data_IF_022464362663
#
_entry.id   IF_022464362663
#
_cell.length_a   1.000
_cell.length_b   1.000
_cell.length_c   1.000
_cell.angle_alpha   90.00
_cell.angle_beta   90.00
_cell.angle_gamma   90.00
#
_symmetry.space_group_name_H-M   'P 1'
#
loop_
_entity.id
_entity.type
_entity.pdbx_description
1 polymer ?
#
# COMPACT_ATOMS: atom_id res chain seq x y z
N UNK A 1 -11.56 -24.29 -12.32
CA UNK A 1 -11.31 -23.57 -11.50
C UNK A 1 -10.72 -23.71 -9.95
N UNK A 2 -9.50 -23.59 -9.95
CA UNK A 2 -9.02 -23.84 -8.44
C UNK A 2 -7.99 -22.70 -8.01
N UNK A 3 -7.12 -22.18 -8.83
CA UNK A 3 -5.97 -20.76 -8.72
C UNK A 3 -6.48 -20.04 -7.97
N UNK A 4 -7.83 -19.70 -7.73
CA UNK A 4 -7.78 -18.36 -6.82
C UNK A 4 -8.35 -18.38 -5.30
N UNK A 5 -8.63 -20.12 -4.86
CA UNK A 5 -8.76 -20.09 -3.45
C UNK A 5 -7.30 -20.09 -2.90
N UNK A 6 -6.56 -20.76 -3.67
CA UNK A 6 -5.00 -21.25 -3.70
C UNK A 6 -4.11 -19.83 -2.75
N UNK A 7 -4.26 -18.57 -3.54
CA UNK A 7 -3.44 -17.65 -3.39
C UNK A 7 -4.13 -16.70 -2.19
N UNK A 8 -5.06 -17.04 -1.97
CA UNK A 8 -5.75 -16.12 -0.03
C UNK A 8 -4.69 -17.13 0.86
N UNK A 9 -5.10 -18.13 0.70
CA UNK A 9 -4.88 -19.38 2.06
C UNK A 9 -3.38 -19.40 1.76
N UNK A 10 -2.52 -19.53 0.80
CA UNK A 10 -0.52 -19.10 0.66
C UNK A 10 -0.26 -17.88 1.39
N UNK A 11 -1.60 -16.67 1.10
CA UNK A 11 -1.20 -14.94 1.35
C UNK A 11 -1.29 -15.33 3.17
N UNK A 12 -2.92 -16.05 3.80
CA UNK A 12 -2.27 -15.90 5.07
C UNK A 12 -1.17 -17.18 6.18
N UNK A 13 -1.14 -17.92 4.90
CA UNK A 13 -0.23 -18.95 5.60
C UNK A 13 1.18 -18.32 5.84
N UNK A 14 1.52 -17.41 4.36
CA UNK A 14 3.22 -17.02 4.81
C UNK A 14 2.69 -15.88 6.13
N UNK A 15 1.79 -15.27 6.05
CA UNK A 15 1.37 -14.05 6.52
C UNK A 15 1.60 -14.95 8.53
N UNK A 16 0.90 -16.00 8.55
CA UNK A 16 1.08 -16.82 10.22
C UNK A 16 2.48 -17.52 10.71
N UNK A 17 3.19 -17.76 9.56
CA UNK A 17 4.59 -18.22 9.40
C UNK A 17 5.60 -17.19 9.87
N UNK A 18 5.10 -15.76 9.48
CA UNK A 18 6.52 -14.47 9.49
C UNK A 18 5.90 -13.61 10.07
N UNK A 19 4.95 -13.56 10.90
CA UNK A 19 4.26 -12.25 11.61
C UNK A 19 4.03 -12.85 12.87
N UNK A 20 4.65 -12.50 13.55
CA UNK A 20 3.85 -12.46 15.07
C UNK A 20 2.44 -11.46 15.38
N UNK A 21 2.42 -11.46 16.53
CA UNK A 21 0.71 -10.60 16.98
C UNK A 21 1.16 -9.70 16.94
N UNK A 22 2.20 -8.79 17.38
CA UNK A 22 2.61 -7.38 16.81
C UNK A 22 2.78 -7.18 15.70
N UNK A 23 3.17 -7.65 14.79
CA UNK A 23 3.00 -7.51 13.18
C UNK A 23 1.78 -7.47 12.61
N UNK A 24 1.57 -8.58 12.92
CA UNK A 24 -0.33 -7.89 12.67
C UNK A 24 -1.01 -6.95 12.93
N UNK A 25 -0.57 -6.68 14.36
CA UNK A 25 -1.31 -5.21 15.21
C UNK A 25 -1.27 -4.21 14.30
N UNK A 26 0.33 -4.17 13.85
CA UNK A 26 0.87 -3.18 12.86
C UNK A 26 0.32 -3.04 11.26
N UNK A 27 -0.10 -4.40 10.77
CA UNK A 27 -0.34 -4.28 9.40
C UNK A 27 -2.04 -3.37 9.61
N UNK A 28 -2.50 -3.75 10.42
CA UNK A 28 -4.15 -3.37 10.68
C UNK A 28 -3.69 -1.39 10.82
N UNK A 29 -2.93 -1.31 12.04
CA UNK A 29 -2.33 0.62 11.91
C UNK A 29 -2.13 0.62 10.90
N UNK A 30 -1.35 0.35 9.35
CA UNK A 30 -1.00 0.36 8.52
C UNK A 30 -2.29 1.13 7.68
N UNK A 31 -3.20 -0.22 7.76
CA UNK A 31 -4.50 -0.26 7.09
C UNK A 31 -5.81 0.98 7.74
N UNK A 32 -6.15 1.35 8.88
CA UNK A 32 -6.61 2.19 9.53
C UNK A 32 -6.05 3.72 9.42
N UNK A 33 -4.79 3.75 9.03
CA UNK A 33 -4.07 5.32 8.91
C UNK A 33 -4.20 5.03 7.53
N UNK A 34 -4.22 4.50 6.67
CA UNK A 34 -4.79 4.62 5.26
C UNK A 34 -6.59 4.66 5.26
N UNK A 35 -7.01 4.05 5.79
CA UNK A 35 -8.33 4.49 5.73
C UNK A 35 -8.95 5.62 5.90
N UNK A 36 -8.22 6.40 7.19
CA UNK A 36 -8.35 7.60 7.78
C UNK A 36 -8.10 8.52 6.39
N UNK A 37 -6.85 8.56 5.84
CA UNK A 37 -6.37 9.52 4.80
C UNK A 37 -7.27 9.52 3.78
N UNK A 38 -8.28 8.57 3.35
CA UNK A 38 -8.91 8.61 2.47
C UNK A 38 -10.73 8.93 2.93
N UNK A 39 -11.00 8.86 3.74
CA UNK A 39 -12.14 9.69 4.77
C UNK A 39 -11.85 11.30 4.72
N UNK A 40 -10.85 11.46 4.84
CA UNK A 40 -10.22 12.87 5.39
C UNK A 40 -9.97 13.81 3.92
N UNK A 41 -9.93 13.18 3.12
CA UNK A 41 -9.35 13.24 1.78
C UNK A 41 -9.97 12.37 0.61
N UNK A 42 -11.49 12.81 0.30
CA UNK A 42 -12.34 12.17 -0.44
C UNK A 42 -12.16 12.35 -1.56
N UNK A 43 -11.98 13.68 -1.99
CA UNK A 43 -11.03 14.29 -3.15
C UNK A 43 -9.63 14.65 -3.37
N UNK A 44 -8.73 14.05 -3.29
CA UNK A 44 -7.67 14.82 -2.99
C UNK A 44 -6.77 15.70 -3.69
N UNK A 45 -6.28 16.63 -3.42
CA UNK A 45 -5.48 17.31 -4.68
C UNK A 45 -3.92 17.15 -4.65
N UNK A 46 -3.37 17.11 -5.88
CA UNK A 46 -1.59 16.79 -5.96
C UNK A 46 -1.10 17.41 -4.68
N UNK A 47 -1.70 18.62 -3.96
CA UNK A 47 -0.95 19.50 -3.03
C UNK A 47 -1.64 18.58 -1.55
N UNK A 48 -2.98 18.06 -1.87
CA UNK A 48 -3.04 17.22 -0.66
C UNK A 48 -1.84 16.25 -1.02
N UNK A 49 -1.52 15.63 -1.31
CA UNK A 49 -0.77 14.13 -1.60
C UNK A 49 0.50 15.15 -1.33
N UNK A 50 1.49 15.73 -1.67
CA UNK A 50 2.42 16.32 -1.39
C UNK A 50 2.32 16.84 -0.04
N UNK A 51 1.12 17.33 0.84
CA UNK A 51 1.52 17.23 2.14
C UNK A 51 1.64 16.15 3.04
N UNK A 52 0.54 14.82 2.72
CA UNK A 52 0.53 13.93 3.42
C UNK A 52 1.74 12.84 3.47
N UNK A 53 2.66 13.07 1.96
CA UNK A 53 3.53 12.06 2.13
C UNK A 53 4.77 12.93 2.61
N UNK A 54 4.95 13.77 2.41
CA UNK A 54 6.15 14.44 2.82
C UNK A 54 6.01 14.08 4.96
N UNK A 55 5.19 14.63 5.07
CA UNK A 55 4.48 14.24 6.70
C UNK A 55 4.54 13.13 7.25
N UNK A 56 4.48 11.92 6.21
CA UNK A 56 4.59 10.60 6.50
C UNK A 56 6.18 10.27 6.46
N UNK A 57 6.80 10.58 5.46
CA UNK A 57 8.35 9.82 4.99
C UNK A 57 9.03 11.32 6.05
N UNK A 58 9.03 12.17 6.50
CA UNK A 58 9.78 12.85 7.48
C UNK A 58 10.15 12.73 8.93
N UNK A 59 8.66 11.60 9.19
CA UNK A 59 8.46 11.30 10.43
C UNK A 59 8.99 9.96 10.42
N UNK A 60 9.22 9.29 9.27
CA UNK A 60 10.26 7.90 9.22
C UNK A 60 11.41 8.44 8.89
N UNK A 61 11.64 9.64 8.97
CA UNK A 61 13.40 9.61 9.27
C UNK A 61 13.95 10.04 7.69
N UNK A 62 12.88 9.89 6.91
CA UNK A 62 13.98 10.26 5.26
C UNK A 62 14.09 11.49 5.06
N UNK A 63 14.86 11.58 4.20
CA UNK A 63 15.72 12.89 3.66
C UNK A 63 14.93 13.44 2.11
N UNK A 64 14.82 14.75 2.64
CA UNK A 64 13.60 15.53 1.41
C UNK A 64 13.88 14.97 0.27
N UNK A 65 15.15 14.90 -0.44
CA UNK A 65 15.60 14.67 -1.70
C UNK A 65 14.69 12.99 -1.58
N UNK A 66 14.72 11.91 -0.85
CA UNK A 66 13.86 10.69 -1.19
C UNK A 66 12.59 10.73 -1.18
N UNK A 67 11.83 11.86 -0.70
CA UNK A 67 10.39 11.47 -0.74
C UNK A 67 10.08 12.63 -1.76
N UNK A 68 11.15 14.03 -2.78
CA UNK A 68 10.88 14.27 -3.68
C UNK A 68 11.24 12.86 -4.84
N UNK A 69 11.92 12.29 -5.12
CA UNK A 69 11.85 11.18 -5.84
C UNK A 69 11.15 10.29 -5.79
N UNK A 70 10.46 9.77 -4.75
CA UNK A 70 9.34 9.14 -4.27
C UNK A 70 8.30 9.35 -4.88
N UNK A 71 7.74 10.90 -4.63
CA UNK A 71 6.30 11.51 -5.57
C UNK A 71 6.83 11.44 -6.64
N UNK A 72 8.01 11.99 -7.41
CA UNK A 72 7.92 12.32 -9.09
C UNK A 72 7.60 10.77 -9.56
N UNK A 73 8.33 9.50 -8.68
CA UNK A 73 8.55 8.40 -9.43
C UNK A 73 7.04 7.50 -9.71
N UNK A 74 5.62 8.27 -8.36
CA UNK A 74 4.57 7.67 -8.46
C UNK A 74 4.09 8.64 -9.03
N UNK A 75 3.90 9.79 -9.59
CA UNK A 75 3.14 10.49 -10.54
C UNK A 75 3.66 9.85 -11.99
N UNK A 76 5.36 9.74 -12.03
CA UNK A 76 5.20 9.18 -13.42
C UNK A 76 5.01 7.86 -13.66
N UNK A 77 4.62 7.22 -12.22
CA UNK A 77 3.63 5.60 -12.53
C UNK A 77 2.74 5.42 -12.72
N UNK A 78 1.87 6.65 -12.29
CA UNK A 78 0.51 7.15 -12.60
C UNK A 78 -0.02 7.44 -13.76
N UNK A 79 0.71 8.50 -14.95
CA UNK A 79 0.72 8.27 -15.41
C UNK A 79 1.27 7.21 -16.70
N UNK A 80 1.90 6.67 -16.76
CA UNK A 80 2.07 5.86 -17.06
C UNK A 80 1.37 4.44 -17.22
N UNK A 81 0.41 4.58 -16.23
CA UNK A 81 -0.73 3.99 -16.37
C UNK A 81 -2.27 4.77 -17.26
N UNK A 82 -1.86 5.81 -17.65
CA UNK A 82 -2.70 6.38 -18.54
C UNK A 82 -4.31 7.23 -17.48
N UNK A 83 -3.72 7.25 -16.19
CA UNK A 83 -4.62 8.06 -15.21
C UNK A 83 -4.80 9.27 -15.42
N UNK A 84 -5.94 9.87 -15.52
CA UNK A 84 -6.42 11.68 -15.64
C UNK A 84 -5.54 12.47 -14.44
N UNK A 85 -5.72 13.62 -14.59
CA UNK A 85 -5.28 14.62 -13.49
C UNK A 85 -6.45 14.39 -12.17
N UNK A 86 -7.13 14.04 -12.46
CA UNK A 86 -8.11 13.82 -10.78
C UNK A 86 -8.13 12.69 -10.59
N UNK A 87 -7.92 11.53 -11.26
CA UNK A 87 -7.49 10.51 -10.56
C UNK A 87 -6.52 10.51 -10.26
N UNK A 88 -5.19 10.84 -10.61
CA UNK A 88 -3.48 10.62 -10.08
C UNK A 88 -3.44 10.81 -8.85
N UNK A 89 -4.03 11.92 -8.31
CA UNK A 89 -3.64 12.10 -6.60
C UNK A 89 -3.71 10.77 -5.69
N UNK A 90 -5.51 10.43 -6.07
CA UNK A 90 -5.66 8.72 -4.97
C UNK A 90 -4.54 7.69 -5.78
N UNK A 91 -4.44 7.87 -6.65
CA UNK A 91 -4.03 6.39 -7.15
C UNK A 91 -2.24 6.65 -6.51
N UNK A 92 -1.61 7.61 -6.18
CA UNK A 92 -0.78 8.16 -5.45
C UNK A 92 -0.57 8.03 -4.24
N UNK A 93 -1.88 8.04 -3.88
CA UNK A 93 -2.27 7.57 -2.06
C UNK A 93 -2.22 6.27 -2.06
N UNK A 94 -2.55 5.76 -2.71
CA UNK A 94 -2.34 4.21 -2.78
C UNK A 94 -1.05 3.42 -2.76
N UNK A 95 -0.62 4.59 -3.80
CA UNK A 95 1.00 3.66 -3.80
C UNK A 95 1.55 3.69 -2.60
N UNK A 96 1.12 5.18 -1.93
CA UNK A 96 1.51 5.21 -0.71
C UNK A 96 1.42 4.16 0.38
N UNK A 97 0.23 3.69 0.63
CA UNK A 97 -0.02 2.46 1.38
C UNK A 97 0.35 1.30 0.86
N UNK A 98 0.83 0.76 -0.19
CA UNK A 98 1.10 -0.50 -0.93
C UNK A 98 2.56 -0.09 -0.59
N UNK A 99 3.23 0.65 -0.71
CA UNK A 99 4.93 0.78 -0.47
C UNK A 99 5.11 0.92 1.30
N UNK A 100 4.27 1.08 2.10
CA UNK A 100 3.84 1.02 3.55
C UNK A 100 4.03 -0.92 3.54
N UNK A 101 2.74 -0.93 3.09
CA UNK A 101 2.88 -2.70 3.66
C UNK A 101 4.10 -3.81 2.91
N UNK A 102 4.57 -2.81 1.42
CA UNK A 102 5.72 -3.44 0.88
C UNK A 102 7.13 -3.65 1.92
N UNK A 103 7.15 -2.08 2.69
CA UNK A 103 8.77 -2.36 3.45
C UNK A 103 8.07 -2.71 4.56
N UNK A 104 7.14 -2.64 5.41
CA UNK A 104 7.04 -3.60 6.56
C UNK A 104 7.32 -4.76 6.65
N UNK A 105 6.62 -5.47 5.67
CA UNK A 105 6.73 -7.07 5.37
C UNK A 105 8.02 -7.48 4.68
N UNK A 106 8.79 -6.70 4.18
CA UNK A 106 9.94 -6.74 3.66
C UNK A 106 11.27 -6.35 5.28
N UNK A 107 11.00 -5.72 6.29
CA UNK A 107 12.08 -5.50 7.61
C UNK A 107 11.40 -6.63 8.23
N UNK A 108 10.38 -7.48 8.30
CA UNK A 108 10.14 -8.70 8.69
C UNK A 108 10.62 -10.29 8.20
N UNK A 109 11.44 -9.72 7.28
CA UNK A 109 12.31 -10.78 6.15
C UNK A 109 11.15 -11.86 5.17
N UNK A 110 10.35 -11.32 4.63
CA UNK A 110 9.62 -11.76 3.61
C UNK A 110 10.47 -11.48 2.59
N UNK A 111 10.70 -12.48 1.63
CA UNK A 111 10.78 -12.22 -0.05
C UNK A 111 10.30 -11.84 -0.73
N UNK A 112 10.92 -11.32 -1.98
CA UNK A 112 10.43 -10.18 -2.87
C UNK A 112 9.27 -11.14 -3.51
N UNK A 113 9.36 -12.64 -3.62
CA UNK A 113 7.96 -13.76 -4.04
C UNK A 113 6.87 -13.85 -2.75
N UNK A 114 7.35 -14.01 -1.59
CA UNK A 114 6.30 -13.99 -0.46
C UNK A 114 5.38 -12.73 -0.56
N UNK A 115 5.87 -11.89 -0.68
CA UNK A 115 5.59 -9.93 -0.46
C UNK A 115 3.99 -10.46 -1.97
N UNK A 116 4.76 -10.49 -3.13
CA UNK A 116 4.01 -10.57 -4.16
C UNK A 116 2.83 -11.42 -3.99
N UNK A 117 2.74 -12.40 -3.29
CA UNK A 117 1.46 -13.13 -2.79
C UNK A 117 0.82 -12.73 -2.06
N UNK A 118 1.12 -12.38 -0.58
CA UNK A 118 0.49 -11.59 -0.04
C UNK A 118 -0.35 -10.57 -0.48
N UNK A 119 0.40 -9.76 -1.38
CA UNK A 119 -0.10 -8.56 -2.33
C UNK A 119 -1.18 -8.74 -3.08
N UNK A 120 -1.60 -9.92 -3.69
CA UNK A 120 -2.06 -10.42 -4.64
C UNK A 120 -3.44 -11.46 -3.94
N UNK A 121 -3.00 -11.74 -2.56
CA UNK A 121 -3.70 -12.29 -2.26
C UNK A 121 -5.14 -10.84 -1.44
N UNK A 122 -4.87 -10.16 -0.64
CA UNK A 122 -4.88 -8.93 -0.52
C UNK A 122 -6.17 -8.00 -1.44
N UNK A 123 -5.68 -7.76 -3.28
CA UNK A 123 -6.28 -7.37 -3.64
C UNK A 123 -7.30 -8.32 -3.87
N UNK A 124 -7.44 -9.55 -4.14
CA UNK A 124 -8.34 -10.64 -4.61
C UNK A 124 -9.28 -10.51 -2.97
N UNK A 125 -9.00 -9.96 -1.92
CA UNK A 125 -9.96 -10.34 -1.00
C UNK A 125 -10.34 -8.64 -1.50
N UNK A 126 -10.48 -7.95 -1.46
CA UNK A 126 -10.76 -6.29 -1.94
C UNK A 126 -11.65 -6.63 -2.74
N UNK A 127 -11.25 -7.47 -3.68
CA UNK A 127 -12.17 -7.19 -5.01
C UNK A 127 -13.41 -8.37 -4.80
N UNK A 128 -13.25 -9.31 -4.32
CA UNK A 128 -13.93 -10.65 -3.74
C UNK A 128 -15.30 -10.06 -2.93
N UNK A 129 -15.21 -9.27 -1.66
CA UNK A 129 -15.81 -8.76 -1.50
C UNK A 129 -17.02 -8.10 -2.04
N UNK A 130 -16.94 -7.63 -3.38
CA UNK A 130 -17.75 -6.78 -4.26
C UNK A 130 -18.70 -7.60 -4.66
N UNK A 131 -18.61 -8.88 -4.52
CA UNK A 131 -19.54 -10.12 -5.86
C UNK A 131 -19.88 -10.74 -4.90
N UNK A 132 -20.47 -10.56 -3.32
CA UNK A 132 -21.18 -11.63 -2.71
C UNK A 132 -22.42 -10.70 -1.93
#
# INVERSE_FOLDING_TARGET
>A
MSKKFDVKEQARDILEENLDMEAVIYLGRISEEMEQIFISNPDPSFADVQRIVNEYFTTDGRPAAFIEDWLRTADEHTRSRGLDETERPRAILSDLGVFRFMWFLKERGLTEEQINIVLTGAVQQATGQQGE
#
